data_IF_517909028489
#
_entry.id   IF_517909028489
#
_cell.length_a   1.000
_cell.length_b   1.000
_cell.length_c   1.000
_cell.angle_alpha   90.00
_cell.angle_beta   90.00
_cell.angle_gamma   90.00
#
_symmetry.space_group_name_H-M   'P 1'
#
loop_
_entity.id
_entity.type
_entity.pdbx_description
1 polymer ?
#
# COMPACT_ATOMS: atom_id res chain seq x y z
N UNK A 1 13.17 -18.22 -3.50
CA UNK A 1 13.32 -16.82 -4.68
C UNK A 1 12.89 -15.79 -4.13
N UNK A 2 14.42 -14.56 -4.54
CA UNK A 2 14.42 -13.81 -3.99
C UNK A 2 13.17 -12.27 -4.53
N UNK A 3 12.21 -12.32 -3.98
CA UNK A 3 11.02 -11.32 -4.66
C UNK A 3 11.81 -10.00 -4.28
N UNK A 4 11.89 -9.32 -5.33
CA UNK A 4 12.85 -7.86 -5.25
C UNK A 4 12.02 -6.98 -5.89
N UNK A 5 11.47 -6.18 -5.10
CA UNK A 5 11.14 -4.85 -5.33
C UNK A 5 11.85 -3.44 -4.91
N UNK A 6 11.87 -2.63 -5.71
CA UNK A 6 13.08 -1.56 -6.13
C UNK A 6 13.22 -0.64 -4.85
N UNK A 7 14.15 -0.54 -4.28
CA UNK A 7 14.16 0.02 -2.77
C UNK A 7 13.33 1.56 -2.75
N UNK A 8 13.15 2.07 -3.47
CA UNK A 8 12.31 3.49 -4.01
C UNK A 8 10.80 3.11 -3.39
N UNK A 9 10.37 1.91 -4.41
CA UNK A 9 9.15 1.52 -4.17
C UNK A 9 8.84 0.84 -2.93
N UNK A 10 9.71 -0.15 -2.01
CA UNK A 10 9.76 -0.16 -1.04
C UNK A 10 9.30 1.03 0.51
N UNK A 11 10.32 2.34 0.24
CA UNK A 11 9.62 3.78 0.64
C UNK A 11 8.39 4.44 0.14
N UNK A 12 8.18 4.24 -0.93
CA UNK A 12 6.75 4.77 -1.10
C UNK A 12 5.55 3.85 -0.44
N UNK A 13 5.79 2.62 -0.42
CA UNK A 13 4.63 1.72 0.32
C UNK A 13 5.10 2.11 2.01
N UNK A 14 6.13 2.42 2.76
CA UNK A 14 6.46 2.33 4.12
C UNK A 14 5.64 3.78 4.20
N UNK A 15 5.37 4.60 3.29
CA UNK A 15 4.60 6.16 3.64
C UNK A 15 3.26 5.47 3.82
N UNK A 16 2.65 5.04 2.75
CA UNK A 16 1.26 4.50 2.27
C UNK A 16 0.75 3.56 3.58
N UNK A 17 1.65 3.03 3.77
CA UNK A 17 1.29 2.00 5.15
C UNK A 17 1.04 2.65 6.50
N UNK A 18 1.75 3.92 6.53
CA UNK A 18 1.43 4.68 8.27
C UNK A 18 0.48 5.99 7.52
N UNK A 19 0.04 5.63 6.72
CA UNK A 19 -1.04 6.49 6.26
C UNK A 19 -2.35 5.35 6.45
N UNK A 20 -2.34 4.50 5.88
CA UNK A 20 -3.32 3.39 6.27
C UNK A 20 -3.58 2.92 8.04
N UNK A 21 -2.54 2.82 8.39
CA UNK A 21 -2.33 2.63 10.01
C UNK A 21 -3.26 3.78 10.52
N UNK A 22 -2.83 4.88 10.44
CA UNK A 22 -3.11 6.25 11.03
C UNK A 22 -4.91 5.83 10.27
N UNK A 23 -5.47 5.64 9.56
CA UNK A 23 -6.64 5.63 8.47
C UNK A 23 -7.28 4.64 9.54
N UNK A 24 -7.37 3.20 9.59
CA UNK A 24 -7.78 1.83 10.01
C UNK A 24 -7.29 1.60 11.29
N UNK A 25 -6.56 2.38 12.43
CA UNK A 25 -6.01 2.24 13.61
C UNK A 25 -5.10 1.23 14.20
N UNK A 26 -5.14 0.25 14.98
CA UNK A 26 -4.38 0.06 15.97
C UNK A 26 -4.21 -1.54 14.94
N UNK A 27 -5.19 -2.36 14.37
CA UNK A 27 -5.29 -3.43 13.21
C UNK A 27 -4.26 -3.12 11.79
N UNK A 28 -4.66 -2.27 11.63
CA UNK A 28 -4.29 -1.75 10.35
C UNK A 28 -2.70 -2.34 9.99
N UNK A 29 -1.33 -2.27 10.73
CA UNK A 29 -0.63 -3.05 10.94
C UNK A 29 -0.53 -4.06 10.12
N UNK A 30 -1.41 -4.81 10.50
CA UNK A 30 -1.58 -6.20 10.89
C UNK A 30 -2.02 -6.54 9.27
N UNK A 31 -3.06 -5.76 8.55
CA UNK A 31 -3.43 -5.83 7.21
C UNK A 31 -2.65 -5.05 6.65
N UNK A 32 -1.94 -4.00 6.73
CA UNK A 32 -0.85 -4.25 6.00
C UNK A 32 0.32 -4.95 5.64
N UNK A 33 1.00 -5.60 6.38
CA UNK A 33 2.13 -6.51 6.58
C UNK A 33 1.28 -7.53 5.55
N UNK A 34 0.18 -8.10 5.69
CA UNK A 34 -0.49 -9.56 4.63
C UNK A 34 -0.73 -8.99 3.88
N UNK A 35 -1.37 -7.49 3.37
CA UNK A 35 -0.84 -7.47 1.85
C UNK A 35 0.14 -6.63 1.09
N UNK A 36 1.12 -6.78 2.11
CA UNK A 36 2.24 -6.73 1.33
C UNK A 36 3.25 -7.61 1.20
N UNK A 37 2.69 -8.65 1.77
CA UNK A 37 2.74 -10.51 1.63
C UNK A 37 2.39 -10.50 0.12
N UNK A 38 1.03 -10.10 -0.26
CA UNK A 38 0.55 -11.02 -0.96
C UNK A 38 1.48 -9.92 -1.85
N UNK A 39 1.08 -8.63 -2.18
CA UNK A 39 1.81 -7.67 -3.04
C UNK A 39 3.34 -8.37 -3.43
N UNK A 40 4.05 -8.83 -3.07
CA UNK A 40 5.14 -9.20 -3.11
C UNK A 40 5.04 -10.71 -3.67
N UNK A 41 4.32 -11.53 -3.52
CA UNK A 41 4.04 -12.60 -4.03
C UNK A 41 4.28 -12.63 -5.49
N UNK A 42 3.30 -12.21 -6.47
CA UNK A 42 3.61 -12.29 -8.37
C UNK A 42 4.84 -12.20 -8.50
N UNK A 43 6.25 -11.52 -7.83
CA UNK A 43 7.65 -11.39 -8.25
C UNK A 43 7.98 -10.00 -8.22
N UNK A 44 8.98 -9.94 -9.46
CA UNK A 44 9.80 -8.44 -9.11
C UNK A 44 8.23 -7.30 -9.36
N UNK A 45 8.66 -6.26 -8.27
CA UNK A 45 7.58 -5.22 -8.12
C UNK A 45 9.10 -4.09 -8.86
N UNK A 46 9.05 -3.32 -10.40
CA UNK A 46 9.76 -2.22 -10.74
C UNK A 46 8.94 -0.99 -11.31
N UNK A 47 7.92 -1.11 -11.25
CA UNK A 47 7.22 0.29 -11.62
C UNK A 47 6.66 0.55 -10.51
N UNK A 48 6.07 2.11 -10.63
CA UNK A 48 5.18 2.67 -9.65
C UNK A 48 4.12 2.66 -9.89
N UNK A 49 3.52 2.08 -11.28
CA UNK A 49 2.18 1.52 -11.32
C UNK A 49 2.03 -0.08 -10.60
N UNK A 50 2.97 -1.02 -10.06
CA UNK A 50 3.19 -2.03 -8.75
C UNK A 50 2.57 -1.36 -7.79
N UNK A 51 2.92 -0.27 -7.54
CA UNK A 51 2.80 0.57 -5.73
C UNK A 51 1.29 0.97 -5.83
N UNK A 52 -0.04 1.30 -7.14
CA UNK A 52 -0.60 1.39 -7.45
C UNK A 52 -1.74 0.50 -7.31
N UNK A 53 -1.34 -0.81 -7.75
CA UNK A 53 -1.81 -2.37 -7.04
C UNK A 53 -2.19 -2.53 -5.55
N UNK A 54 -0.93 -2.48 -4.63
CA UNK A 54 -0.50 -2.12 -3.64
C UNK A 54 -1.63 -1.27 -3.04
N UNK A 55 -1.90 -0.13 -2.94
CA UNK A 55 -2.96 0.96 -2.69
C UNK A 55 -4.29 0.63 -3.04
N UNK A 56 -5.00 -0.15 -4.05
CA UNK A 56 -6.00 -0.79 -4.35
C UNK A 56 -6.25 -1.97 -3.21
N UNK A 57 -4.99 -3.06 -2.95
CA UNK A 57 -5.06 -3.92 -1.68
C UNK A 57 -5.63 -3.77 -0.80
N UNK A 58 -4.60 -2.29 -0.07
CA UNK A 58 -4.73 -1.90 1.41
C UNK A 58 -6.37 -1.35 1.49
N UNK A 59 -6.95 -0.84 0.17
CA UNK A 59 -8.16 0.01 0.15
C UNK A 59 -9.42 -0.86 0.24
N UNK A 60 -9.52 -1.87 0.15
CA UNK A 60 -10.05 -3.04 0.17
C UNK A 60 -10.63 -3.86 1.78
N UNK A 61 -9.35 -3.08 2.75
CA UNK A 61 -9.69 -2.93 3.91
C UNK A 61 -10.27 -2.48 4.97
N UNK A 62 -10.79 -1.02 3.97
CA UNK A 62 -11.29 0.16 4.69
C UNK A 62 -13.01 0.12 3.97
N UNK A 63 -13.98 -0.54 4.48
CA UNK A 63 -15.18 -0.31 4.97
C UNK A 63 -15.83 0.85 3.90
N UNK A 64 -15.45 1.85 4.95
CA UNK A 64 -16.13 3.29 4.93
C UNK A 64 -15.41 3.69 3.62
N UNK A 65 -16.81 4.37 2.77
CA UNK A 65 -16.24 4.51 1.11
C UNK A 65 -15.70 6.00 1.63
N UNK A 66 -15.76 7.08 2.12
CA UNK A 66 -15.27 8.09 2.47
C UNK A 66 -13.73 8.21 2.65
N UNK A 67 -13.59 7.38 3.78
CA UNK A 67 -12.00 7.16 4.41
C UNK A 67 -11.62 6.31 3.43
N UNK A 68 -11.76 5.65 2.48
CA UNK A 68 -11.45 4.99 1.61
C UNK A 68 -10.94 6.13 0.32
N UNK A 69 -11.84 6.64 -0.26
CA UNK A 69 -11.41 7.60 -0.99
C UNK A 69 -10.73 9.05 -0.66
N UNK A 70 -10.58 8.92 0.21
CA UNK A 70 -9.52 10.09 1.42
C UNK A 70 -7.95 9.17 1.60
N UNK A 71 -7.95 8.17 2.09
CA UNK A 71 -6.93 6.95 2.11
C UNK A 71 -6.16 6.75 0.50
N UNK A 72 -6.95 6.42 -0.33
CA UNK A 72 -6.69 6.73 -2.27
C UNK A 72 -5.77 7.38 -2.58
N UNK A 73 -6.87 8.32 -2.11
CA UNK A 73 -6.42 10.01 -3.00
C UNK A 73 -4.97 10.49 -2.50
N UNK A 74 -5.32 10.17 -0.87
CA UNK A 74 -3.14 10.68 -0.17
C UNK A 74 -2.40 9.58 -0.68
N UNK A 75 -2.45 8.31 -0.83
CA UNK A 75 -1.60 7.32 -1.26
C UNK A 75 -0.81 7.50 -2.56
N UNK A 76 -2.06 8.48 -3.32
CA UNK A 76 -1.78 8.50 -5.01
C UNK A 76 -0.39 9.75 -5.00
N UNK A 77 -1.26 10.73 -3.89
CA UNK A 77 -0.37 11.72 -4.36
C UNK A 77 1.63 11.29 -3.28
N UNK A 78 1.34 10.17 -2.86
CA UNK A 78 2.90 9.97 -2.44
C UNK A 78 3.79 8.86 -3.46
N UNK A 79 2.45 8.53 -4.34
CA UNK A 79 3.27 8.10 -5.85
C UNK A 79 4.03 8.64 -6.73
N UNK A 80 3.26 9.98 -7.03
CA UNK A 80 3.70 11.04 -8.37
C UNK A 80 4.60 12.09 -7.66
N UNK A 81 5.64 11.80 -6.53
CA UNK A 81 6.58 12.39 -6.15
C UNK A 81 7.85 11.79 -6.99
#
# INVERSE_FOLDING_TARGET
MSHRALPMLLRMCAAIDRLFIVEVGPFGRQLAEDARAEWLEPGNRLRPADVEQYVELLAQHIDDADQRAAFVTEARACIRL
#
